data_IF_020755406117
#
_entry.id   IF_020755406117
#
_cell.length_a   1.000
_cell.length_b   1.000
_cell.length_c   1.000
_cell.angle_alpha   90.00
_cell.angle_beta   90.00
_cell.angle_gamma   90.00
#
_symmetry.space_group_name_H-M   'P 1'
#
loop_
_entity.id
_entity.type
_entity.pdbx_description
1 polymer ?
#
# COMPACT_ATOMS: atom_id res chain seq x y z
N UNK A 1 21.02 3.57 -11.99
CA UNK A 1 22.26 3.99 -11.75
C UNK A 1 23.47 4.54 -12.52
N UNK A 2 22.46 4.68 -13.73
CA UNK A 2 23.39 5.81 -14.84
C UNK A 2 23.10 7.17 -14.53
N UNK A 3 22.60 7.52 -13.88
CA UNK A 3 21.90 9.11 -13.69
C UNK A 3 22.34 9.16 -12.03
N UNK A 4 21.61 8.27 -11.53
CA UNK A 4 22.02 8.81 -9.90
C UNK A 4 23.10 8.05 -8.91
N UNK A 5 23.52 6.52 -9.56
CA UNK A 5 24.52 6.26 -9.29
C UNK A 5 23.81 5.30 -7.94
N UNK A 6 23.28 5.20 -6.91
CA UNK A 6 22.49 4.63 -5.82
C UNK A 6 21.45 5.49 -5.15
N UNK A 7 20.57 4.35 -4.98
CA UNK A 7 19.24 4.96 -4.00
C UNK A 7 19.27 4.83 -2.86
N UNK A 8 18.43 5.62 -1.71
CA UNK A 8 18.52 6.13 -0.72
C UNK A 8 17.09 5.46 0.01
N UNK A 9 15.76 5.52 -1.23
CA UNK A 9 14.61 5.42 -0.85
C UNK A 9 14.02 4.68 -2.35
N UNK A 10 13.29 4.08 -2.02
CA UNK A 10 11.89 3.52 -3.11
C UNK A 10 10.52 3.50 -2.50
N UNK A 11 9.66 4.14 -3.07
CA UNK A 11 8.52 4.38 -2.44
C UNK A 11 7.36 3.28 -3.79
N UNK A 12 6.60 2.72 -3.76
CA UNK A 12 6.20 1.60 -4.69
C UNK A 12 4.37 2.50 -4.29
N UNK A 13 4.11 2.97 -5.07
CA UNK A 13 2.46 3.65 -5.43
C UNK A 13 2.35 2.62 -6.28
N UNK A 14 1.66 1.74 -7.05
CA UNK A 14 1.30 1.32 -7.85
C UNK A 14 0.18 0.01 -7.73
N UNK A 15 -1.02 0.02 -7.91
CA UNK A 15 -2.06 -0.45 -7.99
C UNK A 15 -2.63 -0.85 -9.25
N UNK A 16 -3.72 -2.08 -9.64
CA UNK A 16 -4.46 -2.07 -10.91
C UNK A 16 -5.22 -3.26 -10.45
N UNK A 17 -6.83 -2.96 -10.87
CA UNK A 17 -7.36 -3.85 -10.98
C UNK A 17 -8.50 -3.60 -12.30
N UNK A 18 -9.23 -4.86 -12.86
CA UNK A 18 -10.40 -3.87 -13.83
C UNK A 18 -11.21 -4.03 -13.49
N UNK A 19 -11.90 -2.16 -13.39
CA UNK A 19 -12.61 -1.68 -12.54
C UNK A 19 -14.04 -2.26 -12.72
N UNK A 20 -14.92 -2.76 -13.89
CA UNK A 20 -15.98 -3.72 -13.98
C UNK A 20 -16.13 -4.49 -12.86
N UNK A 21 -15.04 -5.42 -12.41
CA UNK A 21 -14.75 -7.00 -11.93
C UNK A 21 -14.51 -6.48 -9.85
N UNK A 22 -14.70 -4.89 -9.69
CA UNK A 22 -14.62 -4.46 -8.22
C UNK A 22 -15.92 -4.13 -7.80
N UNK A 23 -16.89 -4.26 -8.62
CA UNK A 23 -18.49 -4.17 -8.54
C UNK A 23 -18.96 -5.27 -8.39
N UNK A 24 -19.80 -6.09 -7.51
CA UNK A 24 -20.44 -7.28 -7.79
C UNK A 24 -19.85 -8.10 -6.76
N UNK A 25 -20.15 -9.28 -6.64
CA UNK A 25 -19.67 -10.69 -6.18
C UNK A 25 -18.19 -11.11 -6.30
N UNK A 26 -17.24 -10.71 -5.30
CA UNK A 26 -15.80 -11.33 -5.11
C UNK A 26 -15.94 -13.12 -6.06
N UNK A 27 -16.74 -13.25 -5.50
CA UNK A 27 -16.22 -15.50 -6.21
C UNK A 27 -16.75 -15.07 -7.43
N UNK A 28 -17.16 -14.05 -8.14
CA UNK A 28 -17.98 -14.26 -9.43
C UNK A 28 -15.83 -13.73 -10.88
N UNK A 29 -15.01 -13.20 -9.83
CA UNK A 29 -13.70 -12.49 -10.34
C UNK A 29 -13.03 -13.68 -11.22
N UNK A 30 -12.85 -12.78 -12.30
CA UNK A 30 -11.92 -13.62 -13.72
C UNK A 30 -10.82 -14.12 -12.98
N UNK A 31 -10.15 -15.06 -13.61
CA UNK A 31 -8.99 -15.90 -13.53
C UNK A 31 -8.02 -15.06 -14.20
N UNK A 32 -8.06 -14.07 -15.47
CA UNK A 32 -7.56 -13.36 -16.16
C UNK A 32 -6.89 -11.84 -14.96
N UNK A 33 -8.29 -11.11 -14.50
CA UNK A 33 -8.28 -10.20 -13.68
C UNK A 33 -7.42 -10.28 -12.44
N UNK A 34 -7.65 -11.59 -11.42
CA UNK A 34 -6.91 -11.73 -10.68
C UNK A 34 -5.67 -11.84 -10.58
N UNK A 35 -4.94 -12.25 -11.89
CA UNK A 35 -3.72 -12.66 -12.39
C UNK A 35 -3.28 -11.40 -12.68
N UNK A 36 -3.85 -10.86 -13.22
CA UNK A 36 -3.67 -9.35 -13.49
C UNK A 36 -3.08 -8.01 -12.51
N UNK A 37 -4.77 -8.45 -11.36
CA UNK A 37 -3.94 -7.86 -10.44
C UNK A 37 -3.52 -8.46 -9.29
N UNK A 38 -2.69 -9.65 -9.21
CA UNK A 38 -1.86 -9.82 -7.95
C UNK A 38 -0.25 -9.47 -9.08
N UNK A 39 -0.29 -9.72 -9.94
CA UNK A 39 1.02 -9.10 -11.07
C UNK A 39 1.34 -7.62 -10.98
N UNK A 40 0.27 -7.00 -10.77
CA UNK A 40 -0.04 -5.30 -10.82
C UNK A 40 0.67 -4.83 -9.40
N UNK A 41 -0.51 -5.10 -8.64
CA UNK A 41 -0.56 -4.78 -7.61
C UNK A 41 0.39 -4.97 -6.03
N UNK A 42 0.78 -6.33 -6.47
CA UNK A 42 1.72 -7.10 -5.86
C UNK A 42 3.09 -7.44 -5.98
N UNK A 43 2.94 -7.79 -6.99
CA UNK A 43 4.58 -8.78 -7.59
C UNK A 43 5.61 -7.47 -8.21
N UNK A 44 5.06 -6.57 -8.73
CA UNK A 44 5.53 -5.30 -9.02
C UNK A 44 6.29 -4.87 -8.15
N UNK A 45 5.89 -4.58 -6.87
CA UNK A 45 6.60 -4.42 -5.53
C UNK A 45 7.75 -4.96 -5.46
N UNK A 46 8.05 -6.48 -5.40
CA UNK A 46 8.58 -7.55 -5.43
C UNK A 46 9.86 -7.60 -5.94
N UNK A 47 9.61 -7.01 -7.59
CA UNK A 47 10.48 -7.22 -8.69
C UNK A 47 11.17 -5.95 -8.72
N UNK A 48 10.36 -4.79 -8.07
CA UNK A 48 11.47 -3.64 -8.22
C UNK A 48 12.23 -3.61 -7.25
N UNK A 49 11.93 -4.12 -5.82
CA UNK A 49 12.34 -3.88 -4.74
C UNK A 49 13.66 -5.20 -5.08
N UNK A 50 13.89 -6.37 -5.63
CA UNK A 50 14.64 -7.46 -6.06
C UNK A 50 15.80 -6.45 -6.95
N UNK A 51 15.45 -5.67 -7.98
CA UNK A 51 16.12 -4.79 -8.80
C UNK A 51 17.03 -3.59 -7.95
N UNK A 52 15.83 -2.65 -7.35
CA UNK A 52 16.48 -1.66 -5.84
C UNK A 52 17.64 -2.10 -5.03
N UNK A 53 17.45 -3.09 -4.51
CA UNK A 53 18.28 -3.73 -3.29
C UNK A 53 20.01 -3.97 -4.02
N UNK A 54 19.87 -4.01 -5.21
CA UNK A 54 21.79 -3.71 -5.83
C UNK A 54 21.99 -2.13 -6.10
N UNK A 55 21.31 -1.11 -5.82
CA UNK A 55 21.42 0.25 -5.72
C UNK A 55 21.33 0.52 -4.76
N UNK A 56 20.75 0.24 -3.69
CA UNK A 56 21.03 0.65 -2.19
C UNK A 56 21.60 0.85 -1.51
N UNK A 57 22.24 1.78 -0.99
CA UNK A 57 23.14 1.59 0.28
C UNK A 57 22.78 0.76 1.33
N UNK A 58 23.29 0.45 2.12
CA UNK A 58 23.45 0.26 3.41
C UNK A 58 22.30 0.94 4.46
N UNK A 59 20.94 0.67 4.98
CA UNK A 59 20.68 1.16 5.58
C UNK A 59 19.30 2.26 4.57
N UNK A 60 18.95 1.50 3.08
CA UNK A 60 17.86 1.85 2.01
C UNK A 60 16.70 1.85 3.20
N UNK A 61 15.38 2.21 2.46
CA UNK A 61 13.97 1.81 2.71
C UNK A 61 13.09 1.83 1.47
N UNK A 62 12.44 0.77 1.75
CA UNK A 62 11.25 0.98 0.57
C UNK A 62 9.71 1.02 1.48
N UNK A 63 9.00 1.42 0.40
CA UNK A 63 7.80 1.98 1.10
C UNK A 63 6.48 1.76 0.04
N UNK A 64 5.88 0.85 0.68
CA UNK A 64 4.65 0.86 -0.25
C UNK A 64 3.17 1.02 0.32
N UNK A 65 1.79 1.32 -0.66
CA UNK A 65 0.86 2.06 -0.18
C UNK A 65 -0.20 0.70 -0.04
N UNK A 66 -1.15 0.62 1.20
CA UNK A 66 -1.46 -0.17 1.18
C UNK A 66 -3.25 0.42 2.07
N UNK A 67 -4.49 -0.98 2.24
CA UNK A 67 -5.75 -0.15 2.17
C UNK A 67 -6.55 -1.47 3.16
N UNK A 68 -7.06 -0.47 4.18
CA UNK A 68 -7.68 -1.42 5.41
C UNK A 68 -8.63 -2.38 4.54
N UNK A 69 -9.03 -2.66 3.53
CA UNK A 69 -9.67 -3.55 2.58
C UNK A 69 -8.69 -5.11 2.72
N UNK A 70 -7.33 -4.67 2.83
CA UNK A 70 -6.42 -6.26 3.62
C UNK A 70 -7.19 -7.00 4.78
N UNK A 71 -7.42 -6.38 5.61
CA UNK A 71 -7.68 -6.97 6.85
C UNK A 71 -9.12 -7.55 7.06
N UNK A 72 -9.97 -6.06 6.51
CA UNK A 72 -11.94 -6.49 6.73
C UNK A 72 -12.19 -6.27 5.41
N UNK A 73 -13.43 -6.97 5.04
CA UNK A 73 -14.20 -6.60 3.42
C UNK A 73 -14.76 -5.40 3.79
N UNK A 74 -14.37 -4.63 2.34
CA UNK A 74 -14.75 -3.48 1.86
C UNK A 74 -15.59 -3.72 0.77
N UNK A 75 -16.69 -2.86 0.50
CA UNK A 75 -17.90 -3.06 -0.60
C UNK A 75 -16.91 -2.42 -1.36
N UNK A 76 -17.33 -3.12 -2.84
CA UNK A 76 -16.88 -2.45 -4.24
C UNK A 76 -15.12 -2.30 -4.44
N UNK A 77 -14.42 -3.55 -3.51
CA UNK A 77 -13.07 -3.57 -3.06
C UNK A 77 -12.53 -4.92 -3.75
N UNK A 78 -13.44 -6.11 -3.51
CA UNK A 78 -13.09 -7.38 -4.22
C UNK A 78 -12.07 -7.64 -4.40
N UNK A 79 -11.36 -8.11 -5.61
CA UNK A 79 -10.46 -8.70 -5.39
C UNK A 79 -8.34 -7.80 -5.30
N UNK A 80 -9.27 -6.87 -4.95
CA UNK A 80 -7.78 -5.79 -4.37
C UNK A 80 -7.71 -5.90 -3.34
N UNK A 81 -8.75 -6.22 -2.84
CA UNK A 81 -8.53 -6.40 -0.81
C UNK A 81 -7.83 -7.71 -0.87
N UNK A 82 -7.85 -9.01 -1.63
CA UNK A 82 -7.25 -9.90 -1.27
C UNK A 82 -5.45 -9.41 -2.13
N UNK A 83 -5.74 -8.49 -2.81
CA UNK A 83 -4.23 -8.08 -3.43
C UNK A 83 -3.34 -7.38 -2.42
N UNK A 84 -3.92 -6.58 -1.34
CA UNK A 84 -3.13 -5.82 -0.60
C UNK A 84 -3.21 -6.62 0.64
N UNK A 85 -4.07 -7.66 0.71
CA UNK A 85 -3.42 -8.58 1.72
C UNK A 85 -2.21 -9.26 1.37
N UNK A 86 -1.86 -9.84 0.35
CA UNK A 86 -0.66 -10.43 -0.37
C UNK A 86 0.61 -9.20 0.08
N UNK A 87 -0.10 -8.32 -0.50
CA UNK A 87 0.81 -7.39 -0.52
C UNK A 87 1.68 -6.71 1.22
N UNK A 88 0.66 -6.87 1.93
CA UNK A 88 1.56 -6.86 3.83
C UNK A 88 1.85 -7.92 3.67
N UNK A 89 1.63 -8.88 3.20
CA UNK A 89 2.23 -9.96 3.75
C UNK A 89 3.95 -10.53 3.05
N UNK A 90 3.64 -9.77 1.55
CA UNK A 90 5.53 -9.13 0.92
C UNK A 90 6.16 -8.90 1.54
N UNK A 91 5.55 -7.16 2.06
CA UNK A 91 6.05 -6.38 2.95
C UNK A 91 6.75 -7.55 3.92
N UNK A 92 6.23 -8.36 4.68
CA UNK A 92 7.29 -8.76 5.69
C UNK A 92 8.46 -10.09 5.55
N UNK A 93 7.84 -10.53 4.15
CA UNK A 93 8.81 -11.45 3.87
C UNK A 93 9.89 -10.65 3.63
N UNK A 94 9.84 -9.81 2.83
CA UNK A 94 10.92 -8.60 1.70
C UNK A 94 11.84 -8.17 2.94
N UNK A 95 11.22 -7.72 4.31
CA UNK A 95 12.02 -6.82 5.88
C UNK A 95 12.77 -8.27 6.35
N UNK A 96 12.23 -9.53 6.04
CA UNK A 96 13.19 -10.18 6.65
C UNK A 96 14.53 -10.84 5.51
N UNK A 97 14.20 -10.63 4.59
CA UNK A 97 15.08 -11.07 3.71
C UNK A 97 15.98 -9.80 3.39
N UNK A 98 16.03 -8.29 3.40
CA UNK A 98 16.53 -7.65 3.27
C UNK A 98 16.73 -6.86 4.55
N UNK A 99 16.41 -7.26 5.53
CA UNK A 99 16.60 -6.91 6.89
C UNK A 99 18.34 -6.64 7.02
N UNK A 100 18.92 -7.97 7.11
CA UNK A 100 20.56 -8.25 6.56
C UNK A 100 21.28 -7.26 6.51
N UNK A 101 20.76 -6.41 5.22
CA UNK A 101 21.32 -5.56 4.82
C UNK A 101 20.95 -3.80 5.37
N UNK A 102 20.58 -4.06 6.26
CA UNK A 102 20.01 -2.84 6.89
C UNK A 102 18.54 -2.31 5.68
N UNK A 103 18.00 -2.83 4.96
CA UNK A 103 17.20 -2.39 4.47
C UNK A 103 15.49 -2.23 5.04
N UNK A 104 14.74 -1.46 5.20
CA UNK A 104 13.65 -1.63 5.87
C UNK A 104 12.41 -2.06 5.12
N UNK A 105 11.53 -2.27 4.94
CA UNK A 105 10.25 -2.25 3.79
C UNK A 105 9.29 -2.28 4.81
N UNK A 106 8.43 -1.00 4.52
CA UNK A 106 7.02 -0.58 5.23
C UNK A 106 6.29 -0.71 4.25
N UNK A 107 4.77 -0.38 5.02
CA UNK A 107 3.61 0.16 3.92
C UNK A 107 3.14 0.89 4.84
N UNK A 108 2.31 1.98 4.38
CA UNK A 108 1.15 3.09 4.65
C UNK A 108 -0.44 2.41 4.74
N UNK A 109 -1.18 1.62 5.61
CA UNK A 109 -2.44 1.58 5.30
C UNK A 109 -3.10 2.88 5.15
N UNK A 110 -3.63 3.87 4.06
CA UNK A 110 -4.07 4.97 4.55
C UNK A 110 -5.45 5.16 4.32
N UNK A 111 -6.23 5.93 4.93
CA UNK A 111 -7.71 5.92 5.15
C UNK A 111 -7.72 5.99 3.84
N UNK A 112 -9.61 6.64 3.45
CA UNK A 112 -10.14 6.79 1.92
C UNK A 112 -9.51 8.04 1.75
N UNK A 113 -8.12 8.73 0.96
CA UNK A 113 -8.65 10.49 0.03
C UNK A 113 -9.09 10.17 -1.39
N UNK A 114 -9.44 11.29 -1.31
CA UNK A 114 -9.77 11.77 -3.17
C UNK A 114 -8.22 11.64 -4.42
N UNK A 115 -8.06 10.78 -4.26
CA UNK A 115 -7.48 10.80 -5.76
C UNK A 115 -8.25 9.84 -7.30
N UNK A 116 -7.23 10.18 -8.21
CA UNK A 116 -7.57 9.82 -9.52
C UNK A 116 -7.65 8.52 -9.74
N UNK A 117 -7.07 7.53 -9.08
CA UNK A 117 -6.88 6.43 -8.30
C UNK A 117 -8.51 6.00 -7.71
N UNK A 118 -8.55 6.59 -6.79
CA UNK A 118 -9.56 5.77 -5.83
C UNK A 118 -11.13 6.50 -6.45
N UNK A 119 -11.19 7.50 -7.69
CA UNK A 119 -12.28 8.43 -7.86
C UNK A 119 -12.76 6.49 -8.78
N UNK A 120 -12.20 5.77 -9.34
CA UNK A 120 -12.42 4.52 -10.16
C UNK A 120 -13.30 3.50 -9.29
N UNK A 121 -13.27 3.94 -7.96
CA UNK A 121 -13.98 2.71 -7.29
C UNK A 121 -15.73 3.29 -6.98
N UNK A 122 -16.38 2.36 -7.13
CA UNK A 122 -17.93 2.51 -6.98
C UNK A 122 -17.96 3.23 -5.60
N UNK A 123 -19.51 4.02 -5.52
CA UNK A 123 -19.48 4.41 -3.91
C UNK A 123 -18.38 5.00 -3.23
N UNK A 124 -17.51 5.14 -4.00
CA UNK A 124 -16.47 6.39 -3.25
C UNK A 124 -16.92 7.36 -2.52
N UNK A 125 -17.84 8.31 -2.80
CA UNK A 125 -18.81 8.93 -2.29
C UNK A 125 -19.33 8.97 -0.43
N UNK A 126 -19.47 7.75 -0.68
CA UNK A 126 -19.69 6.86 0.50
C UNK A 126 -19.19 6.52 1.29
N UNK A 127 -18.22 5.97 0.68
CA UNK A 127 -16.60 5.59 1.55
C UNK A 127 -16.29 6.74 2.20
N UNK A 128 -15.87 7.64 1.81
CA UNK A 128 -15.53 9.11 2.18
C UNK A 128 -16.73 9.40 3.39
N UNK A 129 -18.02 9.92 3.45
CA UNK A 129 -19.13 9.94 3.98
C UNK A 129 -18.76 9.33 5.18
N UNK A 130 -18.81 8.18 5.13
CA UNK A 130 -18.90 6.71 6.31
C UNK A 130 -17.77 6.95 6.67
N UNK A 131 -16.42 7.35 6.14
CA UNK A 131 -15.29 7.24 6.89
C UNK A 131 -14.69 8.79 7.75
N UNK A 132 -15.89 9.67 7.18
CA UNK A 132 -16.24 11.21 7.84
C UNK A 132 -16.69 11.01 9.51
N UNK A 133 -17.75 10.24 9.14
CA UNK A 133 -18.89 10.06 10.04
C UNK A 133 -18.27 8.98 11.21
N UNK A 134 -17.54 7.92 11.37
CA UNK A 134 -17.17 6.86 11.86
C UNK A 134 -15.29 7.27 12.38
N UNK A 135 -14.38 7.87 11.69
CA UNK A 135 -13.60 8.31 12.26
C UNK A 135 -13.41 8.83 13.74
N UNK A 136 -12.40 8.79 14.65
CA UNK A 136 -12.65 9.67 15.70
C UNK A 136 -12.17 11.15 15.91
N UNK A 137 -11.30 11.72 14.87
CA UNK A 137 -10.87 12.69 14.40
C UNK A 137 -12.16 13.58 13.22
N UNK A 138 -13.32 12.20 12.87
CA UNK A 138 -14.73 13.06 12.25
C UNK A 138 -14.40 13.65 11.37
N UNK A 139 -13.28 13.18 10.25
CA UNK A 139 -12.36 13.70 8.82
C UNK A 139 -11.51 12.81 8.63
N UNK A 140 -11.27 12.49 6.76
CA UNK A 140 -10.69 11.87 5.89
C UNK A 140 -9.09 12.62 6.59
N UNK A 141 -8.40 11.48 6.44
CA UNK A 141 -6.81 11.88 6.07
C UNK A 141 -7.04 12.71 4.92
N UNK A 142 -5.49 13.69 5.20
CA UNK A 142 -4.86 14.61 3.47
C UNK A 142 -3.60 13.83 3.19
N UNK A 143 -3.94 14.07 2.05
CA UNK A 143 -2.20 13.63 0.89
C UNK A 143 -1.49 14.03 1.71
N UNK A 144 -1.11 15.47 2.00
CA UNK A 144 -0.14 15.71 2.76
C UNK A 144 0.17 14.80 4.36
N UNK A 145 -0.83 14.44 4.75
CA UNK A 145 -0.61 13.71 6.12
C UNK A 145 -0.25 12.62 5.60
N UNK A 146 -0.65 11.51 4.67
CA UNK A 146 0.51 10.62 4.50
C UNK A 146 1.65 10.80 4.12
N UNK A 147 1.87 12.04 3.11
CA UNK A 147 3.26 12.72 2.61
C UNK A 147 4.36 12.56 4.01
N UNK A 148 3.63 13.45 4.89
CA UNK A 148 4.51 12.96 6.66
C UNK A 148 4.84 11.79 7.03
N UNK A 149 3.90 11.15 6.40
CA UNK A 149 4.15 9.60 7.20
C UNK A 149 5.17 8.74 6.44
N UNK A 150 5.16 9.06 5.22
CA UNK A 150 5.74 8.31 3.68
C UNK A 150 7.46 9.30 4.41
N UNK A 151 7.54 10.49 4.97
CA UNK A 151 8.78 11.47 4.98
C UNK A 151 9.79 10.51 6.73
N UNK A 152 8.56 10.42 7.35
CA UNK A 152 8.79 9.57 8.68
C UNK A 152 9.58 8.14 8.74
N UNK A 153 8.68 7.62 7.86
CA UNK A 153 8.98 5.89 7.25
C UNK A 153 10.61 5.81 6.36
N UNK A 154 10.67 6.57 5.46
CA UNK A 154 12.28 6.92 4.59
C UNK A 154 13.09 7.18 5.32
N UNK A 155 13.03 7.91 6.22
CA UNK A 155 14.04 8.89 6.73
C UNK A 155 14.80 8.14 7.90
N UNK A 156 15.47 8.62 8.42
CA UNK A 156 16.25 8.42 9.56
C UNK A 156 15.55 7.73 11.07
N UNK A 157 14.81 8.84 11.37
CA UNK A 157 13.37 8.86 12.12
C UNK A 157 12.62 7.47 11.98
N UNK A 158 13.11 6.95 11.13
CA UNK A 158 12.13 5.45 11.17
C UNK A 158 12.89 4.31 11.04
N UNK A 159 14.35 4.73 11.26
CA UNK A 159 15.10 3.29 11.85
C UNK A 159 15.26 2.28 12.39
N UNK A 160 14.35 2.55 13.09
CA UNK A 160 14.20 1.53 14.31
C UNK A 160 12.63 0.27 13.41
N UNK A 161 11.78 0.68 12.51
CA UNK A 161 10.93 0.24 11.67
C UNK A 161 10.81 -0.74 10.51
N UNK A 162 11.42 -1.29 11.18
CA UNK A 162 11.84 -2.44 10.12
C UNK A 162 10.26 -3.57 8.99
N UNK A 163 9.62 -3.10 9.34
CA UNK A 163 8.38 -4.02 8.60
C UNK A 163 7.31 -3.63 9.60
N UNK A 164 6.80 -2.39 9.44
CA UNK A 164 5.55 -1.99 9.90
C UNK A 164 4.24 -1.76 8.67
N UNK A 165 3.00 -2.01 9.23
CA UNK A 165 1.73 -1.77 8.37
C UNK A 165 1.44 -0.53 9.47
N UNK A 166 1.42 0.91 9.14
CA UNK A 166 1.15 1.92 9.55
C UNK A 166 -0.21 1.87 9.09
N UNK A 167 -1.09 2.18 9.93
CA UNK A 167 -2.76 2.69 9.43
C UNK A 167 -2.65 3.93 10.41
N UNK A 168 -2.50 4.53 8.52
CA UNK A 168 -2.82 6.38 9.04
C UNK A 168 -4.34 6.41 8.63
N UNK A 169 -5.36 5.48 8.24
CA UNK A 169 -6.61 5.43 8.34
C UNK A 169 -7.24 6.04 9.85
N UNK A 170 -7.53 6.90 10.40
CA UNK A 170 -8.72 7.06 11.09
C UNK A 170 -9.26 6.36 11.92
N UNK A 171 -9.74 5.29 11.76
CA UNK A 171 -10.82 3.63 11.44
C UNK A 171 -9.91 2.75 12.65
N UNK A 172 -10.60 2.57 13.33
CA UNK A 172 -11.71 1.96 14.23
C UNK A 172 -10.84 0.23 13.95
N UNK A 173 -10.69 -0.27 14.86
CA UNK A 173 -10.38 -1.66 15.33
C UNK A 173 -11.78 -2.02 15.89
N UNK A 174 -12.87 -2.92 15.59
CA UNK A 174 -13.60 -3.57 15.91
C UNK A 174 -13.40 -5.14 15.97
#
# INVERSE_FOLDING_TARGET
ARDWGKLDFLVHAIAFSDKDELTGRYVDTSAENFHKTMFISVYSFTAIAQRAEKLMNDGGSLLTLTYYGAEKWMPHYNVMGVAKAALEASVRYMAADLGPKAIRVNAISAGPIKTLAASGIGDFRYILRWNEYNAPMRRTVSIEEVGDSAVYLLSDMGRVLLSITSDTSVAWSW
#
